data_IF_695906908656
#
_entry.id   IF_695906908656
#
_cell.length_a   1.000
_cell.length_b   1.000
_cell.length_c   1.000
_cell.angle_alpha   90.00
_cell.angle_beta   90.00
_cell.angle_gamma   90.00
#
_symmetry.space_group_name_H-M   'P 1'
#
loop_
_entity.id
_entity.type
_entity.pdbx_description
1 polymer ?
#
# COMPACT_ATOMS: atom_id res chain seq x y z
N UNK A 1 -4.36 -5.65 -9.88
CA UNK A 1 -5.56 -4.31 -10.60
C UNK A 1 -4.35 -3.42 -10.71
N UNK A 2 -3.66 -2.69 -10.06
CA UNK A 2 -2.74 -1.39 -9.79
C UNK A 2 -1.78 -1.63 -10.97
N UNK A 3 -1.09 -2.95 -10.36
CA UNK A 3 0.40 -2.96 -11.80
C UNK A 3 -0.04 -3.79 -13.04
N UNK A 4 -1.42 -4.34 -13.24
CA UNK A 4 -2.26 -4.75 -14.63
C UNK A 4 -2.83 -3.44 -14.92
N UNK A 5 -3.10 -2.58 -14.70
CA UNK A 5 -3.62 -1.80 -15.21
C UNK A 5 -5.12 -1.37 -15.84
N UNK A 6 -5.84 -2.35 -14.63
CA UNK A 6 -7.30 -2.42 -15.23
C UNK A 6 -8.34 -1.44 -14.67
N UNK A 7 -9.04 -1.02 -15.26
CA UNK A 7 -10.48 -0.33 -15.13
C UNK A 7 -11.22 -0.61 -13.92
N UNK A 8 -11.54 -1.74 -13.61
CA UNK A 8 -12.43 -2.21 -12.33
C UNK A 8 -11.64 -3.54 -11.74
N UNK A 9 -12.12 -3.77 -10.43
CA UNK A 9 -11.79 -5.10 -9.99
C UNK A 9 -12.32 -5.47 -8.79
N UNK A 10 -12.64 -7.16 -8.50
CA UNK A 10 -13.43 -7.46 -7.60
C UNK A 10 -12.50 -7.23 -6.68
N UNK A 11 -13.63 -6.68 -5.49
CA UNK A 11 -12.77 -6.37 -4.34
C UNK A 11 -13.85 -6.78 -3.21
N UNK A 12 -13.40 -7.17 -2.04
CA UNK A 12 -14.72 -7.40 -0.73
C UNK A 12 -15.99 -7.84 -0.99
N UNK A 13 -15.83 -9.18 -2.11
CA UNK A 13 -17.44 -9.18 -2.50
C UNK A 13 -17.97 -8.28 -3.52
N UNK A 14 -17.15 -7.20 -4.09
CA UNK A 14 -17.86 -6.39 -4.78
C UNK A 14 -17.04 -6.05 -6.18
N UNK A 15 -17.57 -5.26 -7.39
CA UNK A 15 -16.94 -4.98 -8.48
C UNK A 15 -17.42 -3.47 -8.20
N UNK A 16 -15.64 -3.16 -8.19
CA UNK A 16 -15.09 -1.39 -7.86
C UNK A 16 -14.49 -0.82 -9.10
N UNK A 17 -14.72 0.25 -9.26
CA UNK A 17 -13.62 1.24 -10.39
C UNK A 17 -12.33 1.56 -9.87
N UNK A 18 -11.35 0.65 -10.30
CA UNK A 18 -10.19 1.47 -9.83
C UNK A 18 -9.72 2.98 -10.76
N UNK A 19 -9.67 4.26 -9.84
CA UNK A 19 -9.68 5.40 -10.45
C UNK A 19 -8.15 5.35 -10.31
N UNK A 20 -7.24 5.81 -11.79
CA UNK A 20 -5.47 5.64 -11.72
C UNK A 20 -5.19 7.18 -10.92
N UNK A 21 -6.10 8.39 -10.82
CA UNK A 21 -5.79 9.10 -9.34
C UNK A 21 -5.21 8.72 -7.87
N UNK A 22 -5.55 7.40 -7.63
CA UNK A 22 -5.73 6.78 -6.40
C UNK A 22 -3.60 6.44 -6.31
N UNK A 23 -3.15 6.85 -5.22
CA UNK A 23 -2.15 6.52 -4.55
C UNK A 23 -2.20 6.28 -2.48
N UNK A 24 -1.27 4.88 -2.81
CA UNK A 24 -1.13 4.19 -1.35
C UNK A 24 0.37 5.00 -0.83
N UNK A 25 0.48 5.08 0.40
CA UNK A 25 1.48 5.72 0.72
C UNK A 25 1.21 5.46 2.31
N UNK A 26 2.32 4.82 2.72
CA UNK A 26 2.58 4.26 4.22
C UNK A 26 3.70 4.89 5.18
N UNK A 27 3.41 5.54 6.07
CA UNK A 27 3.86 6.45 7.13
C UNK A 27 4.67 5.72 7.98
N UNK A 28 5.75 4.77 8.54
CA UNK A 28 6.24 4.08 9.91
C UNK A 28 7.18 5.32 9.96
N UNK A 29 7.41 5.88 11.55
CA UNK A 29 8.16 5.73 12.16
C UNK A 29 9.27 4.51 12.85
N UNK A 30 10.33 3.99 12.09
CA UNK A 30 10.93 2.67 12.24
C UNK A 30 11.09 2.61 13.46
N UNK A 31 11.50 2.92 15.05
CA UNK A 31 11.76 2.76 15.92
C UNK A 31 10.25 3.09 17.26
N UNK A 32 9.38 2.92 17.11
CA UNK A 32 8.45 3.38 17.71
C UNK A 32 8.12 2.43 18.51
N UNK A 33 8.63 2.56 19.76
CA UNK A 33 8.21 1.80 21.02
C UNK A 33 6.97 0.89 21.01
N UNK A 34 7.00 -0.13 21.44
CA UNK A 34 5.66 -0.83 21.32
C UNK A 34 4.71 -1.39 20.63
N UNK A 35 5.02 -0.58 19.19
CA UNK A 35 4.45 -0.91 17.93
C UNK A 35 4.91 -2.17 16.95
N UNK A 36 4.40 -3.14 16.14
CA UNK A 36 5.09 -3.91 15.49
C UNK A 36 5.52 -3.35 14.18
N UNK A 37 6.74 -3.62 13.86
CA UNK A 37 6.77 -3.47 12.14
C UNK A 37 5.61 -3.56 11.11
N UNK A 38 6.04 -3.03 10.45
CA UNK A 38 5.11 -3.82 8.82
C UNK A 38 5.46 -5.24 8.41
N UNK A 39 4.89 -6.51 8.51
CA UNK A 39 5.36 -7.17 7.54
C UNK A 39 6.31 -7.44 6.50
N UNK A 40 7.36 -8.01 6.14
CA UNK A 40 7.93 -8.14 5.10
C UNK A 40 7.53 -8.07 3.74
N UNK A 41 6.32 -9.15 4.04
CA UNK A 41 5.87 -9.11 2.34
C UNK A 41 5.40 -7.62 2.06
N UNK A 42 4.82 -6.66 2.94
CA UNK A 42 4.46 -5.89 2.82
C UNK A 42 5.17 -4.44 2.31
N UNK A 43 6.04 -4.68 3.04
CA UNK A 43 7.30 -3.84 2.76
C UNK A 43 7.49 -4.10 1.43
N UNK A 44 8.02 -4.98 0.56
CA UNK A 44 8.29 -5.00 0.05
C UNK A 44 7.48 -4.60 -1.49
N UNK A 45 6.41 -3.83 -1.47
CA UNK A 45 5.51 -3.75 -1.60
C UNK A 45 5.84 -2.10 -2.27
N UNK A 46 6.31 -1.50 -1.40
CA UNK A 46 6.70 0.14 -1.22
C UNK A 46 8.12 0.16 -1.21
N UNK A 47 9.02 1.42 -1.50
CA UNK A 47 10.18 1.87 -1.79
C UNK A 47 10.16 2.76 -0.69
N UNK A 48 11.27 2.05 -0.01
CA UNK A 48 11.21 3.22 1.65
C UNK A 48 12.46 4.58 1.11
N UNK A 49 11.44 5.47 1.81
CA UNK A 49 11.68 7.11 2.19
C UNK A 49 11.89 7.43 3.70
N UNK A 50 13.28 7.70 3.94
CA UNK A 50 13.44 8.63 5.00
C UNK A 50 13.43 10.00 4.84
N UNK A 51 12.55 10.48 5.80
CA UNK A 51 12.96 12.25 5.73
C UNK A 51 13.86 12.33 7.01
N UNK A 52 15.01 13.30 6.65
CA UNK A 52 15.90 13.19 7.46
C UNK A 52 16.12 14.85 8.09
#
# INVERSE_FOLDING_TARGET
ALSLHVEQFFFEHNEIQLLSTVGIFVTMNPDYVGRTELPESVKTLFRPVAVV
#
